data_IF_989060969807
#
_entry.id   IF_989060969807
#
_cell.length_a   1.000
_cell.length_b   1.000
_cell.length_c   1.000
_cell.angle_alpha   90.00
_cell.angle_beta   90.00
_cell.angle_gamma   90.00
#
_symmetry.space_group_name_H-M   'P 1'
#
loop_
_entity.id
_entity.type
_entity.pdbx_description
1 polymer ?
#
# COMPACT_ATOMS: atom_id res chain seq x y z
N UNK A 1 20.34 -63.91 -36.92
CA UNK A 1 19.66 -63.37 -37.74
C UNK A 1 20.15 -61.81 -38.12
N UNK A 2 20.92 -61.97 -39.39
CA UNK A 2 21.14 -60.00 -39.87
C UNK A 2 22.40 -59.19 -38.98
N UNK A 3 23.65 -59.43 -39.56
CA UNK A 3 24.39 -58.81 -41.00
C UNK A 3 24.51 -57.44 -40.52
N UNK A 4 25.79 -57.14 -40.23
CA UNK A 4 26.91 -55.75 -41.06
C UNK A 4 26.27 -54.41 -41.68
N UNK A 5 27.38 -53.40 -41.60
CA UNK A 5 28.58 -53.15 -41.39
C UNK A 5 29.60 -52.64 -41.26
N UNK A 6 31.21 -52.11 -40.87
CA UNK A 6 32.30 -51.77 -41.41
C UNK A 6 31.40 -50.56 -42.63
N UNK A 7 32.53 -49.06 -42.58
CA UNK A 7 33.90 -48.76 -43.23
C UNK A 7 34.20 -47.93 -42.71
N UNK A 8 35.48 -47.24 -43.42
CA UNK A 8 36.33 -46.60 -42.86
C UNK A 8 37.02 -45.16 -43.18
N UNK A 9 37.99 -43.90 -42.26
CA UNK A 9 38.80 -43.55 -43.37
C UNK A 9 39.00 -42.10 -42.93
N UNK A 10 40.20 -42.15 -42.43
CA UNK A 10 41.23 -40.97 -42.87
C UNK A 10 40.90 -39.61 -43.20
N UNK A 11 41.30 -38.00 -42.77
CA UNK A 11 42.50 -37.30 -43.19
C UNK A 11 43.04 -36.19 -42.10
N UNK A 12 44.58 -36.21 -42.18
CA UNK A 12 44.81 -35.04 -41.58
C UNK A 12 44.76 -33.98 -42.40
N UNK A 13 44.72 -32.38 -42.42
CA UNK A 13 45.67 -31.43 -43.16
C UNK A 13 46.33 -30.30 -41.73
N UNK A 14 47.69 -30.42 -42.35
CA UNK A 14 48.18 -29.31 -41.60
C UNK A 14 47.70 -27.96 -41.79
N UNK A 15 48.35 -26.85 -40.84
CA UNK A 15 47.79 -25.74 -40.46
C UNK A 15 48.34 -24.73 -41.45
N UNK A 16 47.60 -23.55 -41.41
CA UNK A 16 49.21 -22.09 -41.37
C UNK A 16 49.00 -21.18 -40.17
N UNK A 17 50.51 -20.72 -39.92
CA UNK A 17 50.89 -19.77 -39.15
C UNK A 17 50.01 -18.69 -38.53
N UNK A 18 49.81 -18.31 -37.62
CA UNK A 18 49.65 -16.63 -36.57
C UNK A 18 51.01 -16.10 -36.08
N UNK A 19 50.58 -14.65 -36.21
CA UNK A 19 51.85 -14.05 -35.90
C UNK A 19 52.01 -13.81 -34.28
N UNK A 20 53.14 -13.53 -33.45
CA UNK A 20 53.64 -13.37 -32.51
C UNK A 20 53.17 -11.94 -31.77
N UNK A 21 52.50 -12.29 -30.63
CA UNK A 21 52.58 -11.16 -29.82
C UNK A 21 53.31 -11.08 -28.20
N UNK A 22 53.77 -9.85 -27.90
CA UNK A 22 54.65 -9.76 -26.98
C UNK A 22 54.10 -9.07 -25.48
N UNK A 23 53.64 -9.91 -24.65
CA UNK A 23 52.88 -10.34 -23.46
C UNK A 23 53.64 -10.86 -22.46
N UNK A 24 54.58 -10.29 -21.35
CA UNK A 24 55.32 -10.89 -20.32
C UNK A 24 54.11 -11.12 -19.32
N UNK A 25 54.13 -12.70 -18.62
CA UNK A 25 52.65 -12.41 -17.55
C UNK A 25 53.26 -11.69 -16.51
N UNK A 26 52.02 -10.87 -15.87
CA UNK A 26 52.20 -10.40 -15.14
C UNK A 26 51.90 -11.15 -13.59
N UNK A 27 52.26 -11.48 -12.51
CA UNK A 27 52.10 -12.17 -11.45
C UNK A 27 50.75 -12.41 -11.43
N UNK A 28 50.07 -13.60 -10.67
CA UNK A 28 49.20 -13.55 -9.97
C UNK A 28 49.06 -12.87 -8.41
N UNK A 29 48.36 -11.50 -8.80
CA UNK A 29 47.60 -10.79 -7.99
C UNK A 29 46.92 -11.92 -6.94
N UNK A 30 47.11 -11.31 -5.05
CA UNK A 30 46.65 -12.56 -4.34
C UNK A 30 45.23 -12.69 -4.10
N UNK A 31 44.32 -13.32 -4.26
CA UNK A 31 42.75 -14.05 -4.12
C UNK A 31 42.65 -12.90 -2.83
N UNK A 32 41.68 -12.14 -2.72
CA UNK A 32 40.79 -11.77 -1.59
C UNK A 32 40.85 -12.87 -0.81
N UNK A 33 40.60 -13.24 0.23
CA UNK A 33 40.47 -14.59 1.03
C UNK A 33 38.77 -14.57 0.89
N UNK A 34 38.18 -15.47 0.37
CA UNK A 34 37.21 -16.02 -0.06
C UNK A 34 36.16 -16.20 1.37
N UNK A 35 35.23 -14.96 1.48
CA UNK A 35 34.36 -14.74 2.77
C UNK A 35 33.65 -16.36 2.68
N UNK A 36 33.85 -17.03 3.92
CA UNK A 36 32.89 -18.20 4.22
C UNK A 36 31.48 -17.71 5.03
N UNK A 37 30.51 -18.08 4.46
CA UNK A 37 29.46 -17.47 5.04
C UNK A 37 29.29 -18.22 6.54
N UNK A 38 29.38 -17.42 7.54
CA UNK A 38 29.06 -17.38 9.08
C UNK A 38 28.12 -17.88 9.53
N UNK A 39 28.11 -19.17 10.07
CA UNK A 39 27.47 -19.81 10.75
C UNK A 39 26.17 -19.55 12.08
N UNK A 40 25.14 -18.94 11.89
CA UNK A 40 24.35 -17.99 12.59
C UNK A 40 24.07 -18.25 13.79
N UNK A 41 25.04 -19.48 14.34
CA UNK A 41 24.30 -19.96 15.83
C UNK A 41 25.15 -19.88 16.64
N UNK A 42 25.95 -19.06 17.11
CA UNK A 42 27.06 -19.58 18.48
C UNK A 42 26.59 -18.78 19.63
N UNK A 43 25.75 -18.91 20.85
CA UNK A 43 25.27 -18.89 21.71
C UNK A 43 26.50 -17.42 22.64
N UNK A 44 25.71 -16.64 22.49
CA UNK A 44 26.78 -15.38 23.06
C UNK A 44 26.98 -15.86 24.37
N UNK A 45 28.55 -16.07 24.98
CA UNK A 45 28.58 -16.21 26.45
C UNK A 45 28.57 -14.81 27.25
N UNK A 46 28.19 -15.09 28.31
CA UNK A 46 27.89 -14.18 29.08
C UNK A 46 29.26 -13.19 29.25
N UNK A 47 29.65 -11.41 29.52
CA UNK A 47 30.88 -11.65 30.03
C UNK A 47 31.34 -11.85 31.33
N UNK A 48 32.40 -12.05 31.63
CA UNK A 48 33.14 -12.45 32.86
C UNK A 48 33.50 -10.86 33.28
N UNK A 49 32.69 -11.02 34.86
CA UNK A 49 32.84 -10.43 35.87
C UNK A 49 34.59 -9.75 36.32
N UNK A 50 34.38 -8.72 35.47
CA UNK A 50 35.07 -7.61 36.05
C UNK A 50 35.21 -7.10 37.45
N UNK A 51 36.17 -7.20 38.74
CA UNK A 51 36.48 -6.55 39.91
C UNK A 51 36.34 -5.29 39.68
N UNK A 52 35.21 -4.42 40.54
CA UNK A 52 35.22 -3.07 40.21
C UNK A 52 36.42 -2.29 41.59
N UNK A 53 37.36 -1.31 41.43
CA UNK A 53 38.27 -0.85 42.12
C UNK A 53 37.39 -0.37 43.11
N UNK A 54 37.78 -0.44 44.77
CA UNK A 54 36.78 0.61 45.68
C UNK A 54 36.73 1.86 46.13
N UNK A 55 37.25 2.40 45.53
CA UNK A 55 37.01 3.87 46.00
C UNK A 55 36.69 4.57 44.19
N UNK A 56 35.64 4.56 44.60
CA UNK A 56 35.01 6.15 44.21
C UNK A 56 33.53 6.52 44.99
N UNK A 57 33.35 8.10 45.68
CA UNK A 57 32.21 8.92 46.35
C UNK A 57 30.85 8.41 45.51
N UNK A 58 30.44 7.92 46.34
CA UNK A 58 28.80 7.64 45.69
C UNK A 58 27.90 8.80 45.47
N UNK A 59 27.64 9.29 44.42
CA UNK A 59 26.58 10.63 43.69
C UNK A 59 25.23 9.75 44.32
N UNK A 60 24.36 10.63 45.22
CA UNK A 60 23.40 9.96 45.73
C UNK A 60 22.30 9.70 44.61
N UNK A 61 21.60 8.55 45.31
CA UNK A 61 20.64 7.94 43.85
C UNK A 61 19.20 8.72 43.95
N UNK A 62 19.15 8.68 42.80
CA UNK A 62 17.32 9.14 42.66
C UNK A 62 16.30 8.07 43.13
N UNK A 63 15.28 8.06 43.91
CA UNK A 63 14.87 7.37 44.48
C UNK A 63 14.34 6.83 43.61
N UNK A 64 14.23 4.95 43.85
CA UNK A 64 13.75 4.37 42.69
C UNK A 64 12.44 4.48 42.86
N UNK A 65 11.89 4.48 41.08
CA UNK A 65 10.49 4.25 40.96
C UNK A 65 10.25 2.90 41.35
N UNK A 66 9.14 2.83 42.22
CA UNK A 66 8.33 1.91 42.58
C UNK A 66 7.54 1.08 41.31
N UNK A 67 7.00 0.29 40.50
CA UNK A 67 6.59 -0.02 39.08
C UNK A 67 5.15 0.40 40.69
N UNK A 68 3.97 0.89 39.76
CA UNK A 68 2.30 1.16 40.51
C UNK A 68 1.72 -0.01 40.89
N UNK A 69 1.17 -0.72 41.48
CA UNK A 69 0.70 -2.13 41.25
C UNK A 69 -0.74 -2.11 40.96
N UNK A 70 -0.63 -2.82 39.48
CA UNK A 70 -1.64 -2.78 38.53
C UNK A 70 -3.22 -3.34 39.62
N UNK A 71 -3.22 -3.87 40.41
CA UNK A 71 -4.24 -4.37 41.00
C UNK A 71 -4.55 -3.91 42.38
N UNK A 72 -4.31 -2.12 42.13
CA UNK A 72 -4.93 -1.08 43.49
C UNK A 72 -6.10 -0.65 43.56
N UNK A 73 -7.07 -0.95 44.38
CA UNK A 73 -8.41 -0.78 43.97
C UNK A 73 -8.48 0.44 43.70
N UNK A 74 -9.20 1.10 42.28
CA UNK A 74 -9.29 2.22 42.17
C UNK A 74 -10.41 2.54 43.49
N UNK A 75 -9.97 3.95 44.01
CA UNK A 75 -11.38 4.72 44.98
C UNK A 75 -12.53 4.72 43.34
N UNK A 76 -13.69 4.31 44.70
CA UNK A 76 -15.20 4.85 43.70
C UNK A 76 -15.40 6.94 43.54
N UNK A 77 -15.56 6.63 42.44
CA UNK A 77 -16.02 7.86 42.07
C UNK A 77 -16.54 9.17 43.05
N UNK A 78 -15.90 9.87 43.36
CA UNK A 78 -16.91 10.93 43.78
C UNK A 78 -17.79 10.99 42.98
N UNK A 79 -19.23 10.85 43.96
CA UNK A 79 -20.77 11.63 43.61
C UNK A 79 -20.40 13.51 43.59
N UNK A 80 -20.46 13.85 42.73
CA UNK A 80 -21.07 15.29 42.02
C UNK A 80 -22.10 15.20 42.59
N UNK A 81 -22.76 16.33 43.26
CA UNK A 81 -24.30 16.51 43.72
C UNK A 81 -24.58 17.27 42.30
N UNK A 82 -25.73 16.66 41.52
CA UNK A 82 -26.23 17.32 40.47
C UNK A 82 -27.33 18.29 41.17
N UNK A 83 -26.67 19.26 41.12
CA UNK A 83 -27.97 20.70 41.56
C UNK A 83 -29.34 20.27 40.65
N UNK A 84 -30.28 19.90 41.29
CA UNK A 84 -31.24 20.12 40.54
C UNK A 84 -32.00 21.66 39.94
N UNK A 85 -32.36 22.07 38.90
CA UNK A 85 -33.27 23.10 38.67
C UNK A 85 -31.84 23.95 37.62
N UNK A 86 -32.03 23.86 36.47
CA UNK A 86 -31.81 24.25 35.26
C UNK A 86 -32.77 24.47 34.72
N UNK A 87 -33.73 25.19 34.08
CA UNK A 87 -34.85 25.86 33.23
C UNK A 87 -34.33 24.83 31.96
N UNK A 88 -35.27 24.40 31.77
CA UNK A 88 -34.98 23.33 30.56
C UNK A 88 -35.86 24.71 29.20
N UNK A 89 -34.96 25.55 28.27
CA UNK A 89 -35.50 26.62 27.19
C UNK A 89 -36.05 25.70 26.06
N UNK A 90 -37.18 26.58 25.95
CA UNK A 90 -37.98 25.80 24.43
C UNK A 90 -37.02 26.18 23.54
N UNK A 91 -36.64 24.63 22.87
CA UNK A 91 -35.65 24.84 21.37
C UNK A 91 -36.95 24.95 20.00
N UNK A 92 -37.45 25.82 20.06
CA UNK A 92 -38.49 26.14 18.19
C UNK A 92 -37.72 25.39 17.21
N UNK A 93 -38.30 23.99 17.28
CA UNK A 93 -38.74 23.71 15.80
C UNK A 93 -38.85 23.89 14.47
N UNK A 94 -38.44 24.45 13.80
CA UNK A 94 -38.97 25.04 12.41
C UNK A 94 -39.67 23.42 11.92
N UNK A 95 -41.06 23.40 11.93
CA UNK A 95 -41.79 22.85 11.40
C UNK A 95 -41.75 22.63 9.62
N UNK A 96 -41.20 21.51 9.22
CA UNK A 96 -41.02 21.11 7.72
C UNK A 96 -42.77 21.14 7.17
N UNK A 97 -42.84 22.01 6.16
CA UNK A 97 -43.99 21.78 5.60
C UNK A 97 -44.20 21.07 4.41
N UNK A 98 -45.22 20.33 3.71
CA UNK A 98 -45.12 19.25 2.94
C UNK A 98 -44.31 19.10 1.93
N UNK A 99 -43.72 18.35 1.27
CA UNK A 99 -42.85 18.11 0.61
C UNK A 99 -43.22 18.37 -0.48
N UNK A 100 -42.78 19.46 -1.46
CA UNK A 100 -42.80 19.71 -3.03
C UNK A 100 -41.92 19.01 -3.73
N UNK A 101 -42.82 18.36 -4.62
CA UNK A 101 -41.70 16.86 -5.86
C UNK A 101 -40.73 17.81 -6.22
N UNK A 102 -39.54 17.40 -6.48
CA UNK A 102 -38.56 18.20 -7.72
C UNK A 102 -39.15 18.32 -9.03
N UNK A 103 -38.28 19.83 -9.45
CA UNK A 103 -39.10 20.19 -10.73
C UNK A 103 -38.21 18.80 -11.71
N UNK A 104 -39.15 18.94 -12.65
CA UNK A 104 -38.48 17.59 -14.10
C UNK A 104 -37.18 18.05 -14.51
N UNK A 105 -36.24 17.57 -14.30
CA UNK A 105 -35.24 18.06 -15.38
C UNK A 105 -35.03 18.10 -16.23
N UNK A 106 -34.78 19.10 -17.00
CA UNK A 106 -34.53 19.86 -18.38
C UNK A 106 -33.67 18.68 -18.95
N UNK A 107 -34.27 18.07 -20.21
CA UNK A 107 -33.55 17.43 -21.31
C UNK A 107 -31.96 18.17 -21.13
N UNK A 108 -30.82 17.97 -20.85
CA UNK A 108 -29.69 17.84 -21.01
C UNK A 108 -29.24 17.87 -22.55
N UNK A 109 -29.32 18.97 -23.24
CA UNK A 109 -28.87 19.22 -25.00
C UNK A 109 -27.71 18.40 -25.17
N UNK A 110 -27.79 17.19 -25.85
CA UNK A 110 -26.70 16.44 -25.77
C UNK A 110 -25.37 17.04 -27.03
N UNK A 111 -24.74 18.03 -26.69
CA UNK A 111 -23.83 19.12 -27.57
C UNK A 111 -23.31 18.22 -28.53
N UNK A 112 -23.59 18.01 -29.75
CA UNK A 112 -22.43 17.34 -30.92
C UNK A 112 -21.56 17.90 -30.69
N UNK A 113 -20.12 17.16 -30.49
CA UNK A 113 -18.80 17.93 -30.96
C UNK A 113 -17.90 17.51 -32.15
N UNK A 114 -19.01 17.34 -32.85
CA UNK A 114 -18.42 16.88 -34.42
C UNK A 114 -17.94 17.83 -35.18
N UNK A 115 -18.43 19.75 -35.08
CA UNK A 115 -17.57 20.15 -35.62
C UNK A 115 -16.32 20.89 -35.28
N UNK A 116 -15.89 20.74 -33.92
CA UNK A 116 -14.30 20.91 -33.39
C UNK A 116 -13.62 20.18 -33.70
N UNK A 117 -13.86 18.86 -34.22
CA UNK A 117 -12.48 18.11 -34.59
C UNK A 117 -12.12 18.17 -36.52
N UNK A 118 -13.43 19.04 -36.86
CA UNK A 118 -13.24 19.42 -38.86
C UNK A 118 -12.17 20.70 -38.51
N UNK A 119 -12.58 21.59 -37.41
CA UNK A 119 -11.42 22.79 -37.39
C UNK A 119 -10.03 22.41 -37.40
N UNK A 120 -9.75 21.86 -36.38
CA UNK A 120 -8.55 21.15 -36.08
C UNK A 120 -7.52 20.48 -36.81
N UNK A 121 -8.53 19.97 -37.76
CA UNK A 121 -7.89 18.70 -39.05
C UNK A 121 -7.40 20.05 -39.68
N UNK A 122 -8.23 21.26 -40.09
CA UNK A 122 -7.92 21.82 -41.54
C UNK A 122 -7.25 22.86 -41.03
N UNK A 123 -6.99 23.18 -40.07
CA UNK A 123 -5.39 23.97 -39.43
C UNK A 123 -4.21 23.38 -39.16
N UNK A 124 -4.19 22.27 -39.03
CA UNK A 124 -2.97 21.45 -39.32
C UNK A 124 -2.48 21.24 -40.65
N UNK A 125 -3.73 21.24 -41.77
CA UNK A 125 -2.93 20.93 -43.28
C UNK A 125 -2.97 22.37 -44.10
N UNK A 126 -2.83 23.62 -43.37
CA UNK A 126 -2.60 24.75 -43.97
C UNK A 126 -1.47 24.69 -43.52
N UNK A 127 -0.52 25.02 -41.83
CA UNK A 127 0.67 24.85 -41.18
C UNK A 127 1.45 23.68 -42.08
N UNK A 128 1.19 22.90 -42.72
CA UNK A 128 2.28 21.72 -43.07
C UNK A 128 2.58 21.91 -44.67
N UNK A 129 1.93 22.87 -44.90
CA UNK A 129 2.58 23.45 -46.60
C UNK A 129 2.97 24.66 -47.16
N UNK A 130 3.61 24.92 -45.57
CA UNK A 130 4.58 26.51 -46.24
C UNK A 130 6.20 25.91 -45.89
N UNK A 131 6.38 24.76 -45.65
CA UNK A 131 7.60 24.37 -45.34
C UNK A 131 8.91 23.63 -46.45
N UNK A 132 8.63 23.92 -47.36
CA UNK A 132 9.44 22.89 -48.45
C UNK A 132 10.28 24.38 -49.60
N UNK A 133 10.64 25.33 -49.12
CA UNK A 133 11.14 26.60 -49.92
C UNK A 133 12.13 27.79 -49.55
N UNK A 134 13.48 27.28 -48.84
CA UNK A 134 14.33 28.24 -48.67
C UNK A 134 15.63 27.26 -47.33
N UNK A 135 16.79 27.29 -47.82
CA UNK A 135 17.70 27.54 -48.29
C UNK A 135 18.90 27.03 -48.58
N UNK A 136 19.71 27.17 -50.01
CA UNK A 136 20.86 26.42 -50.32
C UNK A 136 21.93 27.61 -50.01
N UNK A 137 22.83 27.23 -49.08
CA UNK A 137 24.02 28.13 -49.35
C UNK A 137 24.56 28.81 -48.07
N UNK A 138 25.59 28.27 -46.88
CA UNK A 138 26.13 28.97 -46.22
C UNK A 138 27.47 27.95 -46.04
N UNK A 139 28.49 28.71 -46.31
CA UNK A 139 30.04 28.36 -45.95
C UNK A 139 30.30 27.81 -45.04
N UNK A 140 31.06 26.96 -44.84
CA UNK A 140 31.54 26.05 -43.58
C UNK A 140 32.34 26.77 -42.71
N UNK A 141 31.59 27.14 -41.41
CA UNK A 141 31.62 27.20 -39.95
C UNK A 141 32.58 26.12 -39.65
N UNK A 142 33.45 26.29 -38.93
CA UNK A 142 33.83 24.96 -38.03
C UNK A 142 33.20 24.76 -36.76
N UNK A 143 32.05 23.64 -37.10
CA UNK A 143 31.05 23.06 -36.13
C UNK A 143 31.60 23.51 -34.96
N UNK A 144 31.37 24.24 -33.76
CA UNK A 144 31.35 24.48 -32.48
C UNK A 144 31.07 23.18 -31.89
N UNK A 145 31.99 21.75 -30.91
CA UNK A 145 31.58 20.48 -30.48
C UNK A 145 30.43 20.61 -29.94
N UNK A 146 29.10 20.59 -30.45
CA UNK A 146 27.93 20.53 -29.62
C UNK A 146 27.89 19.43 -28.44
N UNK A 147 28.02 19.86 -27.08
CA UNK A 147 28.53 19.28 -25.65
C UNK A 147 27.48 18.29 -26.06
N UNK A 148 28.90 17.15 -26.25
CA UNK A 148 27.62 15.57 -25.53
C UNK A 148 26.73 15.77 -24.40
N UNK A 149 25.56 15.57 -24.69
CA UNK A 149 24.21 15.31 -23.70
C UNK A 149 24.62 14.38 -22.17
N UNK A 150 25.39 14.83 -21.44
CA UNK A 150 25.74 14.17 -20.26
C UNK A 150 24.13 13.23 -19.58
N UNK A 151 24.55 12.01 -20.33
CA UNK A 151 22.95 10.81 -19.97
C UNK A 151 22.99 10.48 -18.32
N UNK A 152 22.17 11.48 -18.02
CA UNK A 152 21.87 11.11 -16.57
C UNK A 152 21.30 10.02 -16.21
N UNK A 153 21.64 9.15 -14.84
CA UNK A 153 21.27 7.67 -15.21
C UNK A 153 20.52 8.14 -13.42
N UNK A 154 19.16 7.39 -13.64
CA UNK A 154 18.26 7.59 -12.61
C UNK A 154 18.45 6.27 -11.83
N UNK A 155 18.01 6.38 -10.38
CA UNK A 155 17.59 4.88 -10.07
C UNK A 155 16.48 4.20 -10.65
N UNK A 156 16.37 2.79 -11.04
CA UNK A 156 15.25 2.43 -11.52
C UNK A 156 14.59 1.91 -10.12
N UNK A 157 13.06 2.46 -10.11
CA UNK A 157 12.04 2.03 -9.61
C UNK A 157 11.50 0.25 -9.80
N UNK A 158 10.70 0.02 -9.37
CA UNK A 158 10.30 -1.62 -9.19
C UNK A 158 9.29 -1.31 -9.71
N UNK A 159 7.87 -2.30 -10.54
CA UNK A 159 7.01 -2.36 -10.75
C UNK A 159 6.05 -1.73 -9.66
N UNK A 160 5.81 -2.39 -8.23
CA UNK A 160 5.32 -2.48 -7.07
C UNK A 160 6.04 -2.59 -6.27
N UNK A 161 5.31 -2.16 -4.98
CA UNK A 161 6.20 -1.97 -3.84
C UNK A 161 4.92 -2.38 -2.54
N UNK A 162 5.31 -3.08 -1.28
CA UNK A 162 4.40 -3.17 0.02
C UNK A 162 5.56 -2.99 1.21
N UNK A 163 5.03 -2.20 2.01
CA UNK A 163 5.37 -1.97 3.20
C UNK A 163 4.18 -1.26 4.25
N UNK A 164 4.80 -0.11 4.69
CA UNK A 164 4.10 -0.29 5.90
C UNK A 164 4.11 1.81 6.72
N UNK A 165 3.23 1.98 6.87
CA UNK A 165 3.20 3.33 6.89
C UNK A 165 3.15 3.71 8.56
N UNK A 166 3.56 4.92 9.14
CA UNK A 166 3.37 5.03 10.67
C UNK A 166 3.21 6.62 11.02
N UNK A 167 1.25 6.66 11.34
CA UNK A 167 1.34 8.01 11.36
C UNK A 167 1.54 8.28 12.94
N UNK A 168 2.39 9.68 12.45
CA UNK A 168 3.06 10.37 14.33
C UNK A 168 2.05 11.05 14.53
N UNK A 169 1.10 11.46 13.74
CA UNK A 169 0.16 12.44 14.52
C UNK A 169 -1.13 11.87 15.43
N UNK A 170 -1.23 10.64 15.01
CA UNK A 170 -1.94 9.49 15.63
C UNK A 170 -1.72 8.35 16.24
N UNK A 171 -0.61 7.86 15.95
CA UNK A 171 -0.10 7.07 16.87
C UNK A 171 -0.19 5.84 16.59
N UNK A 172 -0.51 5.38 14.64
CA UNK A 172 -1.13 4.65 14.39
C UNK A 172 -0.29 3.82 13.07
N UNK A 173 0.09 2.39 13.06
CA UNK A 173 0.32 2.02 11.80
C UNK A 173 -0.57 1.32 10.48
N UNK A 174 -0.53 1.46 9.56
CA UNK A 174 -0.72 0.49 8.87
C UNK A 174 -0.30 0.05 7.44
N UNK A 175 -0.56 -0.97 6.87
CA UNK A 175 0.13 -1.46 5.64
C UNK A 175 -0.25 -0.06 4.68
N UNK A 176 0.91 -0.58 3.50
CA UNK A 176 1.04 0.71 2.31
C UNK A 176 1.84 -0.75 0.91
N UNK A 177 1.04 0.15 0.27
CA UNK A 177 1.17 -0.42 -1.12
C UNK A 177 1.55 0.47 -2.37
N UNK A 178 1.92 0.26 -3.10
CA UNK A 178 2.21 0.94 -4.48
C UNK A 178 2.42 0.26 -5.38
N UNK A 179 0.87 -0.04 -6.29
CA UNK A 179 0.93 -0.70 -7.61
C UNK A 179 1.44 0.40 -8.98
N UNK A 180 1.32 -0.40 -9.76
CA UNK A 180 1.45 -0.03 -11.31
C UNK A 180 1.99 1.26 -11.60
N UNK A 181 3.34 0.91 -10.41
CA UNK A 181 4.37 1.95 -10.57
C UNK A 181 5.42 2.28 -12.28
N UNK A 182 5.41 3.26 -12.63
CA UNK A 182 5.99 3.94 -13.81
C UNK A 182 6.84 4.68 -13.23
N UNK A 183 8.40 4.40 -13.90
CA UNK A 183 9.44 5.68 -13.96
C UNK A 183 9.74 6.03 -15.74
N UNK A 184 9.72 7.30 -15.77
CA UNK A 184 9.79 8.24 -16.93
C UNK A 184 11.38 8.70 -16.50
N UNK A 185 12.67 8.94 -16.96
CA UNK A 185 13.37 10.25 -16.83
C UNK A 185 13.18 10.26 -15.58
N UNK A 186 13.58 10.39 -14.36
CA UNK A 186 12.95 11.30 -12.95
C UNK A 186 11.73 11.67 -12.83
N UNK A 187 10.85 11.34 -13.60
CA UNK A 187 9.70 10.88 -12.95
C UNK A 187 8.92 9.52 -12.43
N UNK A 188 7.89 9.25 -11.63
CA UNK A 188 7.73 8.85 -11.21
C UNK A 188 5.91 8.92 -10.85
N UNK A 189 5.32 7.92 -11.46
CA UNK A 189 3.52 7.45 -11.50
C UNK A 189 3.25 6.01 -11.07
N UNK A 190 2.15 6.10 -10.57
CA UNK A 190 1.64 4.57 -10.04
C UNK A 190 0.21 5.11 -9.41
N UNK A 191 -0.17 4.16 -8.90
CA UNK A 191 -1.54 3.95 -7.99
C UNK A 191 -1.11 3.28 -6.03
N UNK A 192 -1.70 4.41 -5.33
CA UNK A 192 -1.02 3.80 -3.64
C UNK A 192 -2.74 3.70 -2.98
N UNK A 193 -2.39 2.45 -2.20
CA UNK A 193 -3.26 2.62 -0.67
C UNK A 193 -2.43 2.00 0.11
N UNK A 194 -3.27 2.38 1.46
CA UNK A 194 -3.46 1.90 2.57
C UNK A 194 -4.45 0.92 3.41
N UNK A 195 -3.76 0.17 4.22
CA UNK A 195 -4.59 -0.83 4.80
C UNK A 195 -4.79 -0.44 6.34
N UNK A 196 -6.30 -0.57 6.93
CA UNK A 196 -6.26 -0.30 7.93
C UNK A 196 -5.87 -0.32 9.14
N UNK A 197 -5.68 0.94 10.22
CA UNK A 197 -6.55 1.65 10.41
C UNK A 197 -6.30 3.37 9.67
N UNK A 198 -5.25 2.91 8.82
CA UNK A 198 -5.48 4.77 7.94
C UNK A 198 -6.24 4.20 6.67
N UNK A 199 -6.79 5.29 5.90
CA UNK A 199 -7.89 5.04 5.14
C UNK A 199 -7.18 6.15 3.81
N UNK A 200 -6.92 5.17 3.01
CA UNK A 200 -6.87 6.14 1.77
C UNK A 200 -6.38 5.44 0.30
N UNK A 201 -7.01 5.90 -0.91
CA UNK A 201 -6.40 5.23 -1.90
C UNK A 201 -6.42 6.69 -2.80
N UNK A 202 -5.46 6.26 -4.08
CA UNK A 202 -5.56 7.67 -5.02
C UNK A 202 -4.49 7.49 -5.99
N UNK A 203 -4.02 7.50 -6.87
CA UNK A 203 -3.26 8.05 -8.18
C UNK A 203 -2.05 8.41 -7.33
N UNK A 204 -0.79 8.13 -7.34
CA UNK A 204 -0.03 9.82 -7.05
C UNK A 204 1.05 10.00 -8.72
N UNK A 205 1.25 11.00 -8.52
CA UNK A 205 2.65 11.57 -9.09
C UNK A 205 3.90 12.19 -8.22
N UNK A 206 4.87 12.15 -9.16
CA UNK A 206 6.65 12.19 -8.59
C UNK A 206 7.58 13.01 -9.20
N UNK A 207 8.98 12.93 -8.66
CA UNK A 207 10.12 12.81 -9.00
C UNK A 207 11.03 11.84 -8.53
N UNK A 208 12.01 11.18 -9.33
CA UNK A 208 12.82 10.82 -8.75
C UNK A 208 14.35 11.45 -9.17
N UNK A 209 15.39 11.92 -8.19
CA UNK A 209 16.13 12.23 -8.59
C UNK A 209 17.44 11.53 -8.61
N UNK A 210 18.39 11.84 -9.74
CA UNK A 210 20.08 11.19 -9.89
C UNK A 210 20.64 10.11 -8.95
N UNK A 211 20.05 10.99 -7.57
CA UNK A 211 20.83 10.34 -6.19
C UNK A 211 19.58 9.19 -5.53
N UNK A 212 18.78 9.42 -5.95
CA UNK A 212 17.91 8.81 -5.50
C UNK A 212 16.58 9.04 -4.60
N UNK A 213 16.96 10.90 -4.52
CA UNK A 213 15.70 11.45 -3.25
C UNK A 213 14.39 11.21 -4.13
N UNK A 214 13.06 10.93 -3.45
CA UNK A 214 12.57 10.66 -3.96
C UNK A 214 10.73 11.65 -3.73
N UNK A 215 10.02 12.60 -4.29
CA UNK A 215 8.95 12.85 -3.97
C UNK A 215 7.71 12.47 -4.65
N UNK A 216 6.61 12.43 -4.13
CA UNK A 216 5.31 12.20 -5.31
C UNK A 216 4.48 13.08 -4.35
N UNK A 217 3.07 12.89 -4.53
CA UNK A 217 1.85 13.76 -4.10
C UNK A 217 0.47 12.29 -4.72
N UNK A 218 -0.52 12.63 -3.54
CA UNK A 218 -1.35 11.59 -3.39
C UNK A 218 -2.47 12.13 -3.26
N UNK A 219 -3.65 12.46 -4.42
CA UNK A 219 -4.76 12.94 -3.42
C UNK A 219 -5.92 11.93 -3.09
N UNK A 220 -5.88 11.46 -1.72
CA UNK A 220 -7.09 10.52 -1.90
C UNK A 220 -8.31 10.79 -2.04
N UNK A 221 -8.71 9.62 -2.45
CA UNK A 221 -10.73 10.04 -2.77
C UNK A 221 -11.51 9.35 -2.19
N UNK A 222 -10.34 8.88 -1.25
CA UNK A 222 -11.25 7.76 -0.31
C UNK A 222 -11.42 9.08 1.08
N UNK A 223 -10.69 9.97 1.59
CA UNK A 223 -10.74 10.79 2.63
C UNK A 223 -10.91 12.27 2.47
N UNK A 224 -11.78 12.58 2.00
CA UNK A 224 -12.29 14.11 1.83
C UNK A 224 -11.34 14.58 0.69
N UNK A 225 -10.66 14.05 -0.35
CA UNK A 225 -9.47 14.53 -1.24
C UNK A 225 -8.08 15.08 -0.13
N UNK A 226 -8.05 14.71 0.78
CA UNK A 226 -6.69 15.03 1.67
C UNK A 226 -5.77 14.30 0.47
N UNK A 227 -4.78 15.74 0.61
CA UNK A 227 -3.47 16.02 -0.42
C UNK A 227 -2.40 15.35 0.09
N UNK A 228 -1.46 14.11 0.74
CA UNK A 228 -0.62 13.82 1.54
C UNK A 228 0.74 13.87 0.41
N UNK A 229 1.58 14.33 0.69
CA UNK A 229 2.96 14.85 -0.30
C UNK A 229 4.17 13.83 0.53
N UNK A 230 4.59 12.38 0.11
CA UNK A 230 6.20 11.58 0.34
C UNK A 230 7.08 12.30 0.30
N UNK A 231 8.03 12.49 0.93
CA UNK A 231 9.24 12.50 0.91
C UNK A 231 10.28 11.41 0.87
N UNK A 232 11.72 11.06 0.59
CA UNK A 232 12.13 10.27 1.27
C UNK A 232 13.13 9.70 0.17
N UNK A 233 13.85 8.40 0.08
CA UNK A 233 14.74 7.54 -0.63
C UNK A 233 14.65 6.87 -1.47
N UNK A 234 15.16 6.25 -2.59
CA UNK A 234 14.81 5.12 -3.62
C UNK A 234 16.09 4.40 -3.58
N UNK A 235 16.27 3.22 -3.15
CA UNK A 235 17.71 2.65 -3.49
C UNK A 235 17.34 1.89 -4.99
N UNK A 236 18.69 1.80 -5.88
CA UNK A 236 18.18 1.40 -7.08
C UNK A 236 17.05 -0.08 -7.12
N UNK A 237 16.13 -0.27 -7.69
CA UNK A 237 15.92 -1.90 -7.51
C UNK A 237 15.46 -2.51 -5.97
N UNK A 238 15.91 -1.53 -5.26
CA UNK A 238 15.83 -1.83 -4.03
C UNK A 238 14.82 -0.95 -3.18
N UNK A 239 14.76 -0.66 -1.36
CA UNK A 239 13.31 -0.32 -1.17
C UNK A 239 13.26 1.31 -1.26
N UNK A 240 12.26 1.67 -1.11
CA UNK A 240 11.90 3.04 -0.65
C UNK A 240 11.42 3.57 1.08
N UNK A 241 11.68 4.67 1.29
CA UNK A 241 11.70 5.06 2.78
C UNK A 241 11.95 6.43 3.00
N UNK A 242 10.68 7.12 3.94
CA UNK A 242 11.24 8.35 3.98
C UNK A 242 9.86 8.73 5.41
N UNK A 243 9.54 10.03 4.62
CA UNK A 243 8.28 10.80 5.39
C UNK A 243 7.37 11.38 4.61
N UNK A 244 6.43 11.62 5.13
CA UNK A 244 4.78 12.31 4.88
C UNK A 244 4.51 13.28 5.43
N UNK A 245 4.05 14.28 4.61
CA UNK A 245 2.57 15.41 5.25
C UNK A 245 1.58 15.69 4.02
N UNK A 246 0.43 15.96 5.13
CA UNK A 246 -0.77 15.73 4.77
C UNK A 246 -1.28 17.20 4.55
N UNK A 247 -2.23 17.67 4.09
CA UNK A 247 -2.36 19.00 4.21
C UNK A 247 -3.39 19.87 5.26
N UNK A 248 -3.77 18.97 6.14
CA UNK A 248 -4.71 18.91 7.05
C UNK A 248 -3.47 18.79 8.30
N UNK A 249 -2.26 18.89 8.10
CA UNK A 249 -1.37 18.84 9.14
C UNK A 249 -0.96 17.58 10.02
N UNK A 250 -1.56 16.67 9.46
CA UNK A 250 -1.06 14.99 9.80
C UNK A 250 0.35 14.76 8.89
N UNK A 251 1.31 14.21 9.84
CA UNK A 251 2.51 13.55 9.59
C UNK A 251 2.92 12.12 9.43
N UNK A 252 4.08 11.86 9.14
CA UNK A 252 4.85 10.47 9.51
C UNK A 252 5.22 9.72 8.82
N UNK A 253 5.72 8.91 8.95
CA UNK A 253 6.98 8.43 8.67
C UNK A 253 6.46 6.92 7.68
N UNK A 254 7.42 6.10 6.41
CA UNK A 254 6.77 5.39 5.72
C UNK A 254 7.85 4.32 5.26
N UNK A 255 7.91 3.19 4.79
CA UNK A 255 8.52 2.56 4.43
C UNK A 255 8.61 1.00 3.31
N UNK A 256 8.71 0.74 2.35
CA UNK A 256 8.43 0.58 1.21
C UNK A 256 9.44 -0.84 0.57
N UNK A 257 9.12 -2.01 0.39
CA UNK A 257 10.19 -2.77 -0.16
C UNK A 257 9.43 -3.35 -1.56
N UNK A 258 10.45 -3.32 -2.87
CA UNK A 258 9.79 -3.96 -4.01
C UNK A 258 9.02 -5.69 -4.02
N UNK A 259 8.03 -5.50 -4.65
CA UNK A 259 7.26 -6.59 -4.16
C UNK A 259 7.03 -7.19 -5.71
N UNK A 260 6.92 -8.41 -6.04
CA UNK A 260 6.13 -8.96 -7.48
C UNK A 260 4.63 -9.04 -7.65
N UNK A 261 3.89 -9.17 -6.63
CA UNK A 261 2.38 -8.86 -6.04
C UNK A 261 1.91 -8.35 -4.97
N UNK A 262 2.20 -7.30 -5.03
CA UNK A 262 1.63 -6.44 -3.91
C UNK A 262 0.26 -5.73 -3.49
N UNK A 263 -0.48 -6.36 -2.68
CA UNK A 263 -2.00 -6.57 -2.28
C UNK A 263 -2.05 -6.24 -1.22
N UNK A 264 -3.12 -5.02 -0.98
CA UNK A 264 -3.40 -4.59 0.20
C UNK A 264 -4.57 -5.30 0.33
N UNK A 265 -5.02 -6.18 1.45
CA UNK A 265 -6.22 -6.70 2.17
C UNK A 265 -6.33 -5.84 3.00
N UNK A 266 -7.94 -5.34 3.15
CA UNK A 266 -8.15 -4.24 4.68
C UNK A 266 -7.84 -5.54 5.41
N UNK A 267 -7.86 -4.62 7.04
CA UNK A 267 -7.31 -4.98 7.64
C UNK A 267 -8.41 -5.25 9.21
N UNK A 268 -9.53 -6.15 8.90
CA UNK A 268 -10.43 -6.39 9.83
C UNK A 268 -10.42 -6.03 11.23
N UNK A 269 -11.39 -4.83 12.03
CA UNK A 269 -11.55 -5.07 13.37
C UNK A 269 -11.35 -6.29 14.03
N UNK A 270 -10.82 -6.80 14.92
CA UNK A 270 -11.22 -7.63 15.99
C UNK A 270 -12.17 -7.86 16.74
N UNK A 271 -13.10 -7.18 16.52
CA UNK A 271 -14.70 -7.48 16.34
C UNK A 271 -16.01 -6.36 16.19
N UNK A 272 -16.69 -6.49 15.56
CA UNK A 272 -17.91 -5.85 14.50
C UNK A 272 -18.98 -6.77 15.41
N UNK A 273 -20.23 -5.65 15.23
CA UNK A 273 -21.53 -5.65 16.04
C UNK A 273 -21.99 -5.11 14.74
N UNK A 274 -23.51 -5.71 14.78
CA UNK A 274 -24.84 -4.97 13.49
C UNK A 274 -25.61 -5.42 14.18
N UNK A 275 -26.86 -5.78 12.76
CA UNK A 275 -27.77 -6.41 12.48
C UNK A 275 -27.95 -6.83 10.99
N UNK A 276 -28.93 -7.51 11.16
CA UNK A 276 -28.95 -8.38 9.92
C UNK A 276 -30.68 -8.17 9.41
N UNK A 277 -31.13 -8.60 7.96
CA UNK A 277 -32.31 -8.23 7.97
C UNK A 277 -32.88 -9.75 6.97
N UNK A 278 -33.69 -10.68 7.18
CA UNK A 278 -33.74 -11.34 6.91
C UNK A 278 -35.31 -11.58 5.88
N UNK A 279 -35.02 -11.15 4.10
CA UNK A 279 -36.16 -10.78 3.44
C UNK A 279 -37.04 -12.43 3.16
N UNK A 280 -36.76 -12.95 3.68
CA UNK A 280 -37.85 -14.55 3.08
C UNK A 280 -38.84 -14.22 4.71
N UNK A 281 -38.28 -14.08 5.59
CA UNK A 281 -39.48 -14.15 6.86
C UNK A 281 -39.91 -12.66 7.06
N UNK A 282 -39.31 -11.28 6.47
CA UNK A 282 -39.23 -9.84 7.08
C UNK A 282 -38.89 -9.50 8.65
N UNK A 283 -37.64 -10.71 9.11
CA UNK A 283 -37.58 -10.31 10.58
C UNK A 283 -36.16 -10.09 10.47
N UNK A 284 -35.79 -9.03 11.47
CA UNK A 284 -34.39 -8.54 12.19
C UNK A 284 -33.94 -9.14 13.25
N UNK A 285 -32.54 -9.01 13.20
CA UNK A 285 -31.72 -9.65 14.20
C UNK A 285 -30.21 -8.97 14.31
N UNK A 286 -29.95 -9.38 15.44
CA UNK A 286 -28.89 -8.64 16.12
C UNK A 286 -27.65 -9.81 15.60
N UNK A 287 -25.99 -9.35 14.90
CA UNK A 287 -25.07 -10.32 14.67
C UNK A 287 -23.60 -9.94 15.57
N UNK A 288 -22.81 -10.73 15.15
CA UNK A 288 -21.59 -10.08 16.05
C UNK A 288 -20.55 -11.09 15.38
N UNK A 289 -19.42 -10.45 14.68
CA UNK A 289 -18.33 -10.97 14.27
C UNK A 289 -16.99 -10.97 14.91
N UNK A 290 -16.32 -11.66 15.43
CA UNK A 290 -14.97 -11.69 16.37
C UNK A 290 -13.97 -12.43 15.41
N UNK A 291 -13.13 -10.94 14.62
CA UNK A 291 -11.94 -11.63 14.13
C UNK A 291 -11.20 -12.03 14.78
N UNK A 292 -10.55 -13.55 15.09
CA UNK A 292 -9.14 -14.06 15.85
C UNK A 292 -8.02 -13.74 15.15
N UNK A 293 -7.91 -14.14 13.75
CA UNK A 293 -6.43 -14.09 13.04
C UNK A 293 -7.07 -13.29 11.82
N UNK A 294 -5.77 -12.90 11.28
CA UNK A 294 -6.32 -12.28 9.94
C UNK A 294 -4.92 -12.45 9.06
N UNK A 295 -4.54 -13.63 8.85
CA UNK A 295 -3.30 -14.03 7.40
C UNK A 295 -3.48 -13.13 5.85
N UNK A 296 -3.17 -12.40 5.61
CA UNK A 296 -3.78 -11.35 4.27
C UNK A 296 -5.38 -11.48 3.74
N UNK A 297 -5.10 -11.99 2.63
CA UNK A 297 -6.75 -12.27 2.63
C UNK A 297 -7.59 -13.22 3.72
N UNK A 298 -7.01 -14.51 4.00
CA UNK A 298 -7.50 -15.02 4.97
C UNK A 298 -8.12 -14.67 6.46
N UNK A 299 -9.31 -15.34 7.02
CA UNK A 299 -9.19 -14.70 8.06
C UNK A 299 -9.97 -15.74 9.11
N UNK A 300 -9.99 -15.92 10.26
CA UNK A 300 -10.22 -16.69 11.61
C UNK A 300 -10.77 -15.89 12.13
N UNK A 301 -12.41 -16.44 12.59
CA UNK A 301 -13.16 -16.08 13.85
C UNK A 301 -14.19 -16.85 14.50
N UNK A 302 -15.17 -16.04 15.25
CA UNK A 302 -16.44 -16.42 15.55
C UNK A 302 -17.85 -15.84 15.35
N UNK A 303 -18.77 -16.26 15.22
CA UNK A 303 -19.90 -15.82 14.73
C UNK A 303 -20.98 -15.95 15.96
N UNK A 304 -21.41 -14.68 16.66
CA UNK A 304 -21.99 -14.98 17.74
C UNK A 304 -21.76 -15.30 18.68
N UNK A 305 -20.02 -14.96 18.68
CA UNK A 305 -19.38 -15.83 19.64
C UNK A 305 -18.92 -17.30 20.38
N UNK A 306 -19.95 -18.16 19.23
CA UNK A 306 -20.05 -19.39 19.53
C UNK A 306 -19.41 -20.10 18.29
N UNK A 307 -19.95 -19.57 16.84
CA UNK A 307 -19.62 -20.11 15.67
C UNK A 307 -18.36 -20.18 14.95
N UNK A 308 -17.60 -21.07 15.01
CA UNK A 308 -16.35 -21.01 14.07
C UNK A 308 -16.33 -20.04 12.55
N UNK A 309 -15.76 -19.12 12.35
CA UNK A 309 -15.97 -18.58 10.91
C UNK A 309 -14.43 -18.70 10.26
N UNK A 310 -14.83 -19.35 9.03
CA UNK A 310 -13.62 -19.20 8.06
C UNK A 310 -14.20 -17.93 7.01
N UNK A 311 -13.12 -17.19 6.78
CA UNK A 311 -13.44 -16.09 5.50
C UNK A 311 -12.01 -15.47 4.82
N UNK A 312 -12.58 -14.75 3.73
CA UNK A 312 -11.83 -13.96 2.80
C UNK A 312 -12.02 -12.63 2.35
N UNK A 313 -11.01 -11.31 2.99
CA UNK A 313 -11.60 -10.51 2.65
C UNK A 313 -10.08 -10.27 0.86
N UNK A 314 -10.95 -9.54 -0.13
CA UNK A 314 -10.39 -9.04 -1.40
C UNK A 314 -9.65 -7.97 -1.31
N UNK A 315 -8.88 -7.55 -1.98
CA UNK A 315 -8.01 -6.44 -2.59
C UNK A 315 -8.88 -5.31 -2.83
N UNK A 316 -9.51 -5.67 -3.21
CA UNK A 316 -11.12 -4.68 -4.06
C UNK A 316 -11.99 -4.87 -2.94
N UNK A 317 -11.96 -4.74 -1.13
CA UNK A 317 -12.74 -4.71 -0.32
C UNK A 317 -13.56 -5.59 -0.10
N UNK A 318 -13.71 -6.64 -1.20
CA UNK A 318 -14.89 -7.54 -0.66
C UNK A 318 -14.28 -8.56 0.48
N UNK A 319 -15.57 -8.97 1.44
CA UNK A 319 -15.43 -9.84 1.94
C UNK A 319 -16.51 -10.60 2.06
N UNK A 320 -15.97 -11.93 2.20
CA UNK A 320 -16.80 -13.46 2.19
C UNK A 320 -16.51 -14.40 3.36
N UNK A 321 -18.10 -14.90 3.85
CA UNK A 321 -16.99 -16.08 5.02
C UNK A 321 -18.57 -16.68 5.04
N UNK A 322 -18.35 -17.99 5.69
CA UNK A 322 -19.78 -18.76 6.04
C UNK A 322 -19.39 -19.32 7.54
N UNK A 323 -20.85 -19.81 7.77
CA UNK A 323 -20.91 -20.50 8.88
C UNK A 323 -21.52 -21.62 8.63
N UNK A 324 -21.74 -22.40 9.81
CA UNK A 324 -22.48 -23.90 9.54
C UNK A 324 -23.42 -23.76 10.76
N UNK A 325 -24.68 -23.90 10.67
CA UNK A 325 -26.05 -23.99 11.49
C UNK A 325 -25.79 -25.20 12.40
N UNK A 326 -26.45 -25.03 13.73
CA UNK A 326 -26.67 -26.56 14.44
C UNK A 326 -27.02 -27.46 13.88
N UNK A 327 -27.74 -27.51 12.58
CA UNK A 327 -28.13 -28.73 11.70
C UNK A 327 -26.93 -29.00 10.66
N UNK A 328 -25.69 -28.33 10.39
CA UNK A 328 -25.32 -28.63 9.42
C UNK A 328 -25.56 -27.95 7.86
N UNK A 329 -26.11 -27.07 7.81
CA UNK A 329 -26.66 -26.27 6.73
C UNK A 329 -25.55 -25.05 7.10
N UNK A 330 -25.30 -24.15 5.76
CA UNK A 330 -24.37 -23.04 5.93
C UNK A 330 -25.20 -22.01 5.43
N UNK A 331 -24.50 -20.89 6.18
CA UNK A 331 -25.42 -19.28 6.14
C UNK A 331 -23.51 -18.87 4.93
N UNK A 332 -23.71 -18.24 4.28
CA UNK A 332 -22.99 -17.80 3.12
C UNK A 332 -23.24 -16.23 3.19
N UNK A 333 -21.70 -15.73 3.73
CA UNK A 333 -22.11 -14.19 3.95
C UNK A 333 -21.02 -13.45 2.58
N UNK A 334 -21.96 -12.56 1.53
CA UNK A 334 -20.94 -11.39 0.73
C UNK A 334 -20.87 -10.46 0.70
N UNK A 335 -19.94 -9.66 1.03
CA UNK A 335 -20.50 -8.07 1.16
C UNK A 335 -18.87 -7.26 0.78
N UNK A 336 -18.91 -6.00 1.60
CA UNK A 336 -17.65 -4.98 1.54
C UNK A 336 -17.46 -4.95 2.46
N UNK A 337 -16.04 -4.39 2.80
CA UNK A 337 -15.15 -3.80 3.94
C UNK A 337 -15.30 -2.11 3.33
N UNK A 338 -16.73 -1.49 4.05
CA UNK A 338 -16.41 -0.07 3.59
C UNK A 338 -15.07 0.71 4.30
N UNK A 339 -15.29 2.09 3.77
CA UNK A 339 -14.27 2.68 4.19
C UNK A 339 -14.08 3.60 5.51
N UNK A 340 -15.21 3.09 6.29
CA UNK A 340 -15.07 3.60 7.80
C UNK A 340 -14.32 2.11 8.68
N UNK A 341 -14.02 1.13 7.73
CA UNK A 341 -14.06 0.26 8.19
C UNK A 341 -15.16 -0.63 9.10
N UNK A 342 -16.41 -0.16 8.69
CA UNK A 342 -17.35 -1.19 8.91
C UNK A 342 -17.82 -2.43 7.75
N UNK A 343 -18.54 -3.25 8.10
CA UNK A 343 -18.66 -4.56 7.13
C UNK A 343 -20.14 -4.62 6.29
N UNK A 344 -20.72 -4.62 5.04
CA UNK A 344 -22.33 -4.56 4.73
C UNK A 344 -22.27 -5.92 3.56
N UNK A 345 -23.29 -6.30 3.60
CA UNK A 345 -23.83 -7.15 2.09
C UNK A 345 -25.14 -8.16 2.43
N UNK A 346 -24.46 -9.23 1.88
CA UNK A 346 -25.90 -9.66 1.73
C UNK A 346 -26.21 -11.45 2.33
N UNK A 347 -26.51 -12.12 2.74
CA UNK A 347 -26.21 -13.62 2.99
C UNK A 347 -27.40 -14.64 2.36
N UNK A 348 -27.13 -16.07 2.10
CA UNK A 348 -27.56 -16.67 1.49
C UNK A 348 -27.65 -18.58 2.43
N UNK A 349 -28.65 -18.56 3.23
CA UNK A 349 -28.36 -19.86 3.89
C UNK A 349 -29.00 -20.83 3.31
N UNK A 350 -28.64 -22.08 3.24
CA UNK A 350 -29.19 -23.12 2.66
C UNK A 350 -30.54 -24.07 3.08
N UNK A 351 -31.20 -23.59 4.50
CA UNK A 351 -32.15 -23.53 4.80
C UNK A 351 -33.43 -22.50 3.80
N UNK A 352 -33.23 -21.66 2.61
CA UNK A 352 -33.91 -20.90 1.74
C UNK A 352 -33.88 -19.54 2.35
N UNK A 353 -33.19 -19.26 3.47
CA UNK A 353 -32.68 -18.26 3.99
C UNK A 353 -32.03 -16.92 3.19
N UNK A 354 -32.81 -15.41 2.52
CA UNK A 354 -31.90 -14.38 2.33
C UNK A 354 -31.75 -13.40 3.01
N UNK A 355 -30.94 -12.99 2.72
CA UNK A 355 -31.08 -10.95 3.60
C UNK A 355 -29.92 -10.25 3.42
N UNK A 356 -29.98 -9.30 4.15
CA UNK A 356 -28.78 -8.24 4.10
C UNK A 356 -27.90 -7.98 5.35
N UNK A 357 -27.51 -7.17 5.60
CA UNK A 357 -26.46 -7.43 7.06
C UNK A 357 -25.16 -6.05 6.84
N UNK A 358 -25.26 -5.62 8.13
CA UNK A 358 -24.39 -4.57 8.33
C UNK A 358 -23.74 -4.53 9.74
N UNK A 359 -22.56 -4.34 9.71
CA UNK A 359 -21.63 -4.36 11.34
C UNK A 359 -20.36 -3.40 11.31
N UNK A 360 -20.37 -2.98 12.23
CA UNK A 360 -19.77 -1.48 12.60
C UNK A 360 -18.64 -2.29 13.13
N UNK A 361 -17.07 -2.34 13.62
CA UNK A 361 -16.20 -1.89 14.18
C UNK A 361 -16.94 -1.88 15.77
N UNK A 362 -16.70 -2.68 16.79
CA UNK A 362 -17.09 -2.67 17.84
C UNK A 362 -15.82 -1.77 19.04
N UNK A 363 -15.93 -0.79 19.69
CA UNK A 363 -14.91 -0.60 20.39
C UNK A 363 -14.36 -1.33 21.45
#
# INVERSE_FOLDING_TARGET
>A
MNNYPFEPGKQNPQGPYQPGNPYTPSQPQPQPPAYQPGNPYTPSQPPAYQPSDPYTPSQPQPPAYQPANPYAPQPPPAYQPTDPYTPSRPSAYPSAGPYAPPPPMKPQSKRNRAPLIVAIVAALVIIGSIGVFAIRGATGAASTPTPTAISVHYPAAASAYSGSVHNLSSNRDANMALTSVVQDQGKINGDIKFGLPLIGSGTFTGTVSSKGAVRFTVTSRDNGNVTLTFTGTLVAHGPMQGTYTANNGQHGTWKAEPATSPVIYPVLSQRYTGSFHNSSTGKDGNITLQVITQDQKNFTGTFLSVDPVNGTVGSDNSIQFAITDGKGGQIKFNGTVNIDGSLSGTYTATAGGTGTWKMSPAP
#
